data_IF_427704776182
#
_entry.id   IF_427704776182
#
_cell.length_a   1.000
_cell.length_b   1.000
_cell.length_c   1.000
_cell.angle_alpha   90.00
_cell.angle_beta   90.00
_cell.angle_gamma   90.00
#
_symmetry.space_group_name_H-M   'P 1'
#
loop_
_entity.id
_entity.type
_entity.pdbx_description
1 polymer ?
#
# COMPACT_ATOMS: atom_id res chain seq x y z
N UNK A 1 -0.25 9.85 -19.83
CA UNK A 1 -0.39 8.49 -19.67
C UNK A 1 0.11 7.94 -18.24
N UNK A 2 -0.26 6.99 -17.53
CA UNK A 2 0.09 6.28 -16.09
C UNK A 2 1.70 5.84 -16.60
N UNK A 3 2.56 6.02 -15.74
CA UNK A 3 4.13 5.42 -15.56
C UNK A 3 3.51 3.66 -14.99
N UNK A 4 3.58 2.81 -16.30
CA UNK A 4 3.42 0.97 -16.27
C UNK A 4 4.27 0.62 -15.73
N UNK A 5 5.85 0.91 -15.62
CA UNK A 5 6.93 0.64 -14.34
C UNK A 5 6.73 0.80 -13.31
N UNK A 6 6.01 2.23 -12.84
CA UNK A 6 5.41 2.33 -11.33
C UNK A 6 4.48 1.80 -10.45
N UNK A 7 3.38 0.88 -11.87
CA UNK A 7 2.40 0.40 -11.51
C UNK A 7 2.90 -0.97 -11.38
N UNK A 8 3.22 -1.59 -12.10
CA UNK A 8 3.81 -2.93 -12.15
C UNK A 8 4.41 -3.39 -10.94
N UNK A 9 5.56 -2.18 -10.91
CA UNK A 9 6.76 -2.58 -9.17
C UNK A 9 5.55 -2.33 -7.83
N UNK A 10 4.65 -1.21 -8.10
CA UNK A 10 3.83 -1.23 -6.91
C UNK A 10 2.88 -2.27 -6.59
N UNK A 11 2.72 -3.01 -7.81
CA UNK A 11 1.42 -4.00 -7.36
C UNK A 11 2.48 -5.66 -7.24
N UNK A 12 3.26 -5.66 -7.55
CA UNK A 12 4.41 -6.51 -7.08
C UNK A 12 4.97 -6.51 -5.69
N UNK A 13 5.16 -5.67 -5.26
CA UNK A 13 5.32 -4.95 -4.00
C UNK A 13 3.93 -5.20 -2.84
N UNK A 14 2.97 -4.75 -2.99
CA UNK A 14 1.54 -5.32 -2.66
C UNK A 14 1.19 -6.57 -2.45
N UNK A 15 1.71 -7.30 -3.51
CA UNK A 15 0.95 -9.15 -2.79
C UNK A 15 2.34 -9.64 -2.46
N UNK A 16 3.07 -8.86 -2.35
CA UNK A 16 4.33 -9.82 -1.52
C UNK A 16 4.04 -10.13 -0.03
N UNK A 17 3.05 -9.07 -0.27
CA UNK A 17 3.04 -8.83 1.38
C UNK A 17 1.61 -9.94 2.45
N UNK A 18 1.82 -10.98 2.77
CA UNK A 18 0.49 -11.38 3.31
C UNK A 18 -0.87 -10.96 3.80
N UNK A 19 -1.45 -10.66 3.08
CA UNK A 19 -2.91 -10.14 4.03
C UNK A 19 -4.13 -11.29 3.39
N UNK A 20 -4.15 -12.19 3.93
CA UNK A 20 -5.54 -13.04 3.82
C UNK A 20 -6.76 -12.42 4.78
N UNK A 21 -7.97 -12.35 4.46
CA UNK A 21 -8.81 -11.45 5.30
C UNK A 21 -8.56 -12.08 6.82
N UNK A 22 -8.95 -11.23 7.97
CA UNK A 22 -8.24 -10.72 9.16
C UNK A 22 -7.30 -10.49 9.57
N UNK A 23 -6.11 -10.57 8.51
CA UNK A 23 -4.86 -10.09 8.50
C UNK A 23 -4.12 -8.98 8.14
N UNK A 24 -5.00 -7.81 7.15
CA UNK A 24 -4.83 -6.91 6.74
C UNK A 24 -3.71 -5.65 7.61
N UNK A 25 -3.74 -6.00 8.88
CA UNK A 25 -2.32 -4.84 9.35
C UNK A 25 -1.24 -4.53 8.84
N UNK A 26 -0.63 -5.74 8.28
CA UNK A 26 0.83 -5.59 7.77
C UNK A 26 0.84 -4.80 6.55
N UNK A 27 -0.03 -5.34 5.30
CA UNK A 27 -0.33 -4.28 4.13
C UNK A 27 -1.27 -2.95 4.44
N UNK A 28 -1.87 -2.97 5.69
CA UNK A 28 -2.24 -1.28 6.11
C UNK A 28 -1.48 -0.44 6.27
N UNK A 29 -0.20 -0.79 7.04
CA UNK A 29 1.04 0.00 7.56
C UNK A 29 1.78 0.26 6.14
N UNK A 30 1.93 -0.34 5.23
CA UNK A 30 2.98 -0.42 4.01
C UNK A 30 2.22 0.64 3.48
N UNK A 31 0.87 0.34 3.12
CA UNK A 31 -0.16 1.63 2.02
C UNK A 31 0.32 3.31 3.23
N UNK A 32 0.24 2.85 4.20
CA UNK A 32 -0.33 4.15 5.33
C UNK A 32 1.82 4.87 5.25
N UNK A 33 2.47 4.09 5.33
CA UNK A 33 3.98 4.24 5.17
C UNK A 33 4.27 5.16 3.69
N UNK A 34 3.39 4.62 2.44
CA UNK A 34 3.42 5.06 1.04
C UNK A 34 3.16 6.21 0.93
N UNK A 35 1.59 5.96 1.23
CA UNK A 35 1.12 7.74 1.03
C UNK A 35 1.57 8.97 2.04
N UNK A 36 1.90 8.68 3.19
CA UNK A 36 2.45 9.42 4.26
C UNK A 36 4.12 10.35 3.30
N UNK A 37 4.43 9.20 3.00
CA UNK A 37 5.95 9.55 2.25
C UNK A 37 5.46 10.37 0.82
N UNK A 38 4.17 9.83 0.17
CA UNK A 38 3.94 11.33 -0.74
C UNK A 38 3.58 12.40 -0.07
N UNK A 39 3.14 12.76 0.73
CA UNK A 39 2.44 14.04 1.40
C UNK A 39 0.77 14.14 1.53
N UNK A 40 0.44 12.68 1.89
CA UNK A 40 -1.08 12.86 2.03
C UNK A 40 -1.23 12.29 3.69
N UNK A 41 -2.29 13.20 3.51
CA UNK A 41 -2.89 13.19 5.26
C UNK A 41 -3.55 11.68 5.69
N UNK A 42 -3.25 10.95 5.95
CA UNK A 42 -3.86 9.75 6.63
C UNK A 42 -4.95 9.80 8.01
N UNK A 43 -6.16 8.70 7.32
CA UNK A 43 -7.46 8.41 8.88
C UNK A 43 -7.43 6.97 8.72
N UNK A 44 -7.28 6.11 9.76
CA UNK A 44 -7.67 4.97 9.70
C UNK A 44 -9.17 4.96 10.95
N UNK A 45 -9.86 4.20 10.51
CA UNK A 45 -10.74 3.79 11.47
C UNK A 45 -10.59 2.87 11.65
N UNK A 46 -11.36 2.16 13.15
CA UNK A 46 -11.22 1.27 14.46
C UNK A 46 -11.99 0.11 13.50
#
# INVERSE_FOLDING_TARGET
MINRERLTNTFCELVSIDSPSGEEEEVSKYIEAKLTKLGFILLKDD
#
